data_IF_940590596613
#
_entry.id   IF_940590596613
#
_cell.length_a   1.000
_cell.length_b   1.000
_cell.length_c   1.000
_cell.angle_alpha   90.00
_cell.angle_beta   90.00
_cell.angle_gamma   90.00
#
_symmetry.space_group_name_H-M   'P 1'
#
loop_
_entity.id
_entity.type
_entity.pdbx_description
1 polymer ?
#
# COMPACT_ATOMS: atom_id res chain seq x y z
N UNK A 1 -21.05 -33.90 19.54
CA UNK A 1 -20.00 -35.25 19.14
C UNK A 1 -19.04 -35.30 20.28
N UNK A 2 -18.50 -35.49 21.48
CA UNK A 2 -17.27 -35.10 22.54
C UNK A 2 -15.61 -35.53 22.40
N UNK A 3 -15.11 -34.67 23.18
CA UNK A 3 -13.42 -35.34 22.49
C UNK A 3 -12.57 -34.56 22.11
N UNK A 4 -11.36 -34.09 22.42
CA UNK A 4 -10.58 -33.98 23.28
C UNK A 4 -9.98 -32.48 23.49
N UNK A 5 -9.85 -31.76 24.63
CA UNK A 5 -9.25 -32.20 25.89
C UNK A 5 -8.45 -31.39 26.97
N UNK A 6 -7.25 -31.56 28.04
CA UNK A 6 -5.87 -30.83 28.42
C UNK A 6 -5.20 -31.60 28.39
N UNK A 7 -3.98 -30.69 28.46
CA UNK A 7 -2.45 -31.80 28.99
C UNK A 7 -1.66 -30.54 29.66
N UNK A 8 -0.98 -30.48 30.29
CA UNK A 8 0.09 -29.19 31.03
C UNK A 8 0.69 -30.19 32.22
N UNK A 9 2.41 -30.58 31.89
CA UNK A 9 3.37 -31.12 32.74
C UNK A 9 4.96 -30.36 31.93
N UNK A 10 5.68 -30.00 32.35
CA UNK A 10 6.24 -29.54 33.99
C UNK A 10 7.56 -29.61 33.97
N UNK A 11 7.45 -29.00 34.99
CA UNK A 11 9.31 -28.68 35.89
C UNK A 11 10.70 -28.52 35.25
N UNK A 12 11.11 -27.64 35.35
CA UNK A 12 12.74 -27.70 35.53
C UNK A 12 13.23 -28.63 36.74
N UNK A 13 15.08 -28.76 36.22
CA UNK A 13 15.52 -28.48 37.40
C UNK A 13 17.03 -28.04 36.72
N UNK A 14 17.44 -27.09 37.57
CA UNK A 14 18.54 -26.69 37.73
C UNK A 14 19.82 -26.94 37.77
N UNK A 15 21.30 -27.16 36.85
CA UNK A 15 22.10 -27.06 37.77
C UNK A 15 23.87 -26.91 37.14
N UNK A 16 24.91 -26.24 36.67
CA UNK A 16 25.53 -25.33 38.00
C UNK A 16 26.10 -24.35 37.61
N UNK A 17 26.91 -23.36 38.18
CA UNK A 17 28.17 -22.40 38.08
C UNK A 17 29.49 -23.03 38.26
N UNK A 18 30.04 -22.21 37.45
CA UNK A 18 31.45 -21.83 37.75
C UNK A 18 32.08 -20.85 37.46
N UNK A 19 33.66 -20.04 37.85
CA UNK A 19 33.62 -18.69 37.50
C UNK A 19 34.98 -18.76 37.99
N UNK A 20 35.97 -17.49 36.95
CA UNK A 20 37.46 -17.59 36.78
C UNK A 20 37.39 -15.50 35.96
N UNK A 21 38.51 -15.11 37.03
CA UNK A 21 38.77 -13.89 36.99
C UNK A 21 39.88 -13.88 37.52
N UNK A 22 40.84 -12.64 37.60
CA UNK A 22 40.64 -11.31 36.81
C UNK A 22 42.84 -11.20 36.69
N UNK A 23 43.33 -9.67 36.28
CA UNK A 23 44.37 -9.61 36.55
C UNK A 23 45.36 -9.56 35.72
N UNK A 24 46.36 -8.35 34.64
CA UNK A 24 46.28 -7.31 34.73
C UNK A 24 47.43 -6.67 33.77
N UNK A 25 47.96 -5.65 33.61
CA UNK A 25 48.07 -4.33 34.53
C UNK A 25 48.63 -2.94 33.61
N UNK A 26 48.94 -1.60 33.94
CA UNK A 26 49.23 -0.48 33.51
C UNK A 26 50.86 -0.62 32.80
N UNK A 27 50.31 0.47 31.43
CA UNK A 27 51.62 1.92 31.83
C UNK A 27 51.32 2.78 30.94
N UNK A 28 51.47 3.86 30.98
CA UNK A 28 51.45 5.33 30.26
C UNK A 28 52.73 5.76 29.38
N UNK A 29 52.31 6.31 28.75
CA UNK A 29 53.50 7.57 28.16
C UNK A 29 52.98 8.35 26.84
N UNK A 30 52.70 9.29 26.87
CA UNK A 30 53.09 10.74 25.66
C UNK A 30 54.40 11.26 26.29
N UNK A 31 55.15 12.75 25.21
CA UNK A 31 54.43 12.82 24.06
C UNK A 31 55.77 12.96 23.22
N UNK A 32 55.51 12.93 21.68
CA UNK A 32 56.35 13.92 21.03
C UNK A 32 55.33 14.64 19.74
N UNK A 33 55.17 15.92 19.46
CA UNK A 33 54.70 16.69 18.66
C UNK A 33 55.55 16.55 17.14
N UNK A 34 55.48 15.79 16.16
CA UNK A 34 56.24 16.62 14.60
C UNK A 34 55.11 16.90 13.18
N UNK A 35 55.03 17.87 13.20
CA UNK A 35 54.88 18.65 12.05
C UNK A 35 53.16 18.12 10.77
N UNK A 36 52.50 18.74 10.86
CA UNK A 36 51.53 18.86 9.84
C UNK A 36 51.92 18.59 8.59
N UNK A 37 51.59 17.16 8.00
CA UNK A 37 51.24 17.42 6.29
C UNK A 37 49.94 16.76 6.22
N UNK A 38 49.10 17.74 5.20
CA UNK A 38 48.06 18.08 5.09
C UNK A 38 47.76 16.70 3.96
N UNK A 39 47.27 15.33 4.16
CA UNK A 39 46.85 14.23 3.79
C UNK A 39 45.39 14.90 3.71
N UNK A 40 45.16 15.52 2.52
CA UNK A 40 43.98 15.69 1.77
C UNK A 40 43.35 14.11 1.07
N UNK A 41 42.57 13.50 2.14
CA UNK A 41 41.59 12.56 2.00
C UNK A 41 40.41 12.11 2.38
N UNK A 42 39.68 13.20 2.76
CA UNK A 42 38.64 13.04 2.93
C UNK A 42 37.68 12.25 1.53
N UNK A 43 37.88 10.98 1.45
CA UNK A 43 36.80 10.13 1.13
C UNK A 43 35.34 9.58 1.01
N UNK A 44 34.56 10.25 0.48
CA UNK A 44 33.21 10.36 0.31
C UNK A 44 32.76 9.28 1.60
N UNK A 45 31.77 9.42 2.79
CA UNK A 45 31.86 9.15 3.70
C UNK A 45 30.59 7.27 3.74
N UNK A 46 30.19 6.02 4.40
CA UNK A 46 29.91 5.32 4.28
C UNK A 46 28.67 5.18 4.10
N UNK A 47 28.21 5.07 2.61
CA UNK A 47 26.42 5.19 2.19
C UNK A 47 25.95 3.79 2.28
N UNK A 48 24.87 4.01 3.25
CA UNK A 48 23.67 3.42 3.73
C UNK A 48 23.20 2.75 2.02
N UNK A 49 23.47 1.71 1.57
CA UNK A 49 22.91 0.88 0.57
C UNK A 49 20.92 1.27 0.62
N UNK A 50 20.32 2.12 -0.64
CA UNK A 50 19.04 2.12 -0.93
C UNK A 50 18.34 1.29 -0.80
N UNK A 51 17.35 1.24 -0.08
CA UNK A 51 15.84 0.17 -0.52
C UNK A 51 15.82 -0.90 -1.69
N UNK A 52 16.14 0.08 -2.75
CA UNK A 52 15.97 -0.15 -4.24
C UNK A 52 17.73 -1.25 -4.56
N UNK A 53 18.71 -0.59 -3.99
CA UNK A 53 19.74 -1.18 -4.52
C UNK A 53 19.75 -2.58 -3.46
N UNK A 54 19.28 -2.97 -2.13
CA UNK A 54 19.34 -3.62 -1.08
C UNK A 54 18.21 -4.64 -1.74
N UNK A 55 16.91 -4.85 -3.00
CA UNK A 55 16.36 -5.23 -3.54
C UNK A 55 17.10 -6.10 -4.80
N UNK A 56 18.03 -4.92 -5.46
CA UNK A 56 18.65 -5.42 -6.38
C UNK A 56 19.88 -6.28 -6.27
N UNK A 57 20.63 -6.39 -5.37
CA UNK A 57 21.48 -7.32 -4.70
C UNK A 57 20.78 -8.60 -4.18
N UNK A 58 19.34 -8.91 -4.22
CA UNK A 58 18.60 -10.02 -4.19
C UNK A 58 18.21 -10.86 -5.91
N UNK A 59 18.74 -10.38 -6.79
CA UNK A 59 18.75 -11.05 -8.17
C UNK A 59 19.90 -11.59 -8.28
N UNK A 60 20.29 -12.16 -9.19
CA UNK A 60 21.60 -12.89 -9.67
C UNK A 60 22.10 -12.37 -10.96
N UNK A 61 23.57 -13.24 -11.25
CA UNK A 61 23.99 -12.33 -12.63
C UNK A 61 23.12 -13.03 -13.93
N UNK A 62 22.77 -12.69 -14.83
CA UNK A 62 23.57 -11.37 -15.38
C UNK A 62 22.32 -9.85 -14.88
N UNK A 63 21.12 -10.44 -14.19
CA UNK A 63 19.81 -9.21 -13.76
C UNK A 63 20.17 -8.26 -12.94
N UNK A 64 21.16 -8.66 -11.83
CA UNK A 64 21.87 -7.89 -10.73
C UNK A 64 23.08 -6.70 -11.78
N UNK A 65 23.36 -7.48 -12.41
CA UNK A 65 24.70 -6.50 -13.35
C UNK A 65 24.08 -5.00 -13.86
N UNK A 66 22.37 -5.81 -14.70
CA UNK A 66 22.12 -4.25 -15.89
C UNK A 66 21.03 -3.64 -14.63
N UNK A 67 20.51 -4.08 -13.59
CA UNK A 67 19.54 -3.67 -12.71
C UNK A 67 20.45 -2.43 -12.09
N UNK A 68 21.70 -2.88 -11.60
CA UNK A 68 22.48 -1.84 -10.76
C UNK A 68 23.33 -0.44 -11.84
N UNK A 69 23.39 -1.19 -13.05
CA UNK A 69 24.06 0.07 -14.48
C UNK A 69 22.48 0.86 -14.60
N UNK A 70 21.52 0.26 -14.66
CA UNK A 70 19.96 1.22 -14.70
C UNK A 70 20.08 2.06 -13.59
N UNK A 71 20.06 0.96 -12.17
CA UNK A 71 19.69 2.41 -11.30
C UNK A 71 20.74 3.52 -11.18
N UNK A 72 22.19 2.87 -11.12
CA UNK A 72 22.92 4.42 -11.34
C UNK A 72 23.31 5.41 -12.52
N UNK A 73 22.79 4.64 -13.33
CA UNK A 73 22.15 5.81 -14.20
C UNK A 73 21.00 6.93 -14.03
N UNK A 74 19.92 6.29 -13.58
CA UNK A 74 19.11 7.14 -13.67
C UNK A 74 18.87 8.10 -12.30
N UNK A 75 19.63 7.42 -11.01
CA UNK A 75 19.70 8.42 -9.99
C UNK A 75 20.74 9.17 -9.49
N UNK A 76 22.07 8.52 -10.83
CA UNK A 76 23.52 9.72 -10.92
C UNK A 76 23.16 10.01 -11.75
N UNK A 77 23.13 10.17 -13.35
CA UNK A 77 22.75 11.03 -14.32
C UNK A 77 22.11 11.73 -14.60
N UNK A 78 20.25 11.05 -14.25
CA UNK A 78 19.09 11.98 -14.27
C UNK A 78 18.80 12.14 -13.38
N UNK A 79 19.15 12.55 -12.04
CA UNK A 79 18.82 12.43 -10.52
C UNK A 79 17.23 12.16 -10.03
N UNK A 80 16.85 10.68 -10.65
CA UNK A 80 15.77 10.49 -10.19
C UNK A 80 15.46 9.74 -8.77
N UNK A 81 14.40 10.19 -8.36
CA UNK A 81 14.26 9.41 -6.83
C UNK A 81 13.60 7.69 -7.00
N UNK A 82 14.55 6.74 -6.52
CA UNK A 82 14.19 5.65 -6.17
C UNK A 82 13.67 5.40 -5.50
N UNK A 83 12.76 4.28 -5.35
CA UNK A 83 11.62 3.05 -4.62
C UNK A 83 10.97 2.08 -4.56
N UNK A 84 11.33 0.88 -3.92
CA UNK A 84 10.62 0.05 -3.91
C UNK A 84 8.93 0.35 -4.17
N UNK A 85 8.79 -0.39 -4.86
CA UNK A 85 7.26 -0.37 -5.39
C UNK A 85 7.06 -1.81 -6.12
N UNK A 86 5.63 -2.19 -5.49
CA UNK A 86 5.16 -3.64 -5.95
C UNK A 86 6.42 -4.60 -6.04
N UNK A 87 7.49 -4.80 -5.04
CA UNK A 87 9.11 -5.85 -5.12
C UNK A 87 9.03 -4.87 -6.49
N UNK A 88 9.31 -3.87 -7.30
CA UNK A 88 10.24 -3.60 -8.20
C UNK A 88 11.05 -2.48 -7.58
N UNK A 89 12.13 -2.15 -8.60
CA UNK A 89 12.34 -0.84 -8.68
C UNK A 89 11.93 0.11 -9.26
N UNK A 90 11.57 0.99 -9.28
CA UNK A 90 10.72 1.87 -9.32
C UNK A 90 11.76 3.77 -9.01
N UNK A 91 11.22 4.54 -10.32
CA UNK A 91 11.72 5.56 -10.50
C UNK A 91 10.95 6.89 -10.54
N UNK A 92 11.38 7.89 -9.98
CA UNK A 92 10.37 9.26 -10.03
C UNK A 92 11.30 10.74 -10.63
N UNK A 93 10.14 11.28 -11.32
CA UNK A 93 10.38 12.77 -11.33
C UNK A 93 9.34 13.49 -10.86
N UNK A 94 8.40 14.30 -10.95
CA UNK A 94 7.35 14.83 -10.55
C UNK A 94 6.19 13.63 -10.41
N UNK A 95 6.43 12.77 -11.28
CA UNK A 95 5.27 11.28 -11.51
C UNK A 95 6.17 9.63 -11.78
N UNK A 96 6.01 8.85 -11.80
CA UNK A 96 6.70 7.72 -12.19
C UNK A 96 6.56 8.01 -13.46
N UNK A 97 8.00 8.04 -13.67
CA UNK A 97 8.40 7.48 -15.14
C UNK A 97 9.10 6.46 -15.60
N UNK A 98 9.56 5.60 -14.87
CA UNK A 98 9.53 4.10 -14.93
C UNK A 98 10.33 3.19 -14.00
N UNK A 99 10.07 1.63 -14.09
CA UNK A 99 10.48 0.72 -13.56
C UNK A 99 11.19 -0.48 -13.94
N UNK A 100 12.15 -0.90 -13.27
CA UNK A 100 12.96 -2.49 -13.40
C UNK A 100 12.11 -3.99 -13.26
N UNK A 101 12.26 -4.74 -14.12
CA UNK A 101 11.18 -5.77 -13.80
C UNK A 101 12.21 -7.20 -13.97
N UNK A 102 12.49 -8.10 -12.96
CA UNK A 102 13.38 -9.57 -13.08
C UNK A 102 12.11 -10.11 -14.40
N UNK A 103 12.65 -10.51 -15.34
CA UNK A 103 11.75 -11.25 -16.26
C UNK A 103 12.79 -13.03 -16.14
N UNK A 104 11.81 -14.15 -16.91
CA UNK A 104 12.75 -15.33 -16.82
C UNK A 104 13.62 -15.12 -18.04
N UNK A 105 14.64 -16.09 -17.53
CA UNK A 105 16.03 -16.57 -18.73
C UNK A 105 17.03 -15.45 -18.39
N UNK A 106 17.04 -14.60 -17.66
CA UNK A 106 18.18 -13.85 -17.28
C UNK A 106 17.84 -12.68 -17.67
N UNK A 107 16.26 -11.97 -17.94
CA UNK A 107 16.53 -10.53 -18.68
C UNK A 107 15.74 -9.88 -17.88
N UNK A 108 16.15 -8.40 -18.16
CA UNK A 108 15.60 -7.12 -17.39
C UNK A 108 14.84 -6.56 -17.90
N UNK A 109 13.29 -6.22 -17.90
CA UNK A 109 12.51 -5.12 -18.23
C UNK A 109 12.81 -3.84 -17.78
N UNK A 110 12.78 -2.95 -18.69
CA UNK A 110 12.60 -1.62 -18.22
C UNK A 110 11.45 -0.89 -18.75
N UNK A 111 10.54 -0.16 -18.14
CA UNK A 111 9.03 0.13 -18.67
C UNK A 111 8.70 1.39 -18.28
N UNK A 112 8.28 2.16 -19.02
CA UNK A 112 8.26 3.12 -18.95
C UNK A 112 6.86 3.72 -18.82
N UNK A 113 6.19 4.59 -17.82
CA UNK A 113 4.64 4.49 -17.75
C UNK A 113 3.58 4.91 -18.45
N UNK A 114 4.58 5.98 -18.96
CA UNK A 114 3.72 6.85 -20.53
C UNK A 114 4.32 6.32 -21.66
N UNK A 115 4.92 5.31 -21.54
CA UNK A 115 5.96 5.21 -22.69
C UNK A 115 4.92 4.77 -24.25
N UNK A 116 3.45 5.60 -24.54
CA UNK A 116 2.71 5.20 -25.64
C UNK A 116 2.57 6.94 -25.66
N UNK A 117 2.93 7.39 -24.68
CA UNK A 117 3.04 8.87 -25.20
C UNK A 117 4.51 9.77 -25.57
N UNK A 118 5.49 8.81 -25.59
CA UNK A 118 7.07 8.68 -26.18
C UNK A 118 6.93 8.50 -27.53
N UNK A 119 7.59 9.76 -28.34
CA UNK A 119 7.65 9.60 -29.47
C UNK A 119 7.93 7.80 -30.50
N UNK A 120 8.62 7.49 -29.64
CA UNK A 120 9.64 6.03 -29.44
C UNK A 120 10.43 6.69 -31.29
N UNK A 121 10.76 7.55 -31.56
CA UNK A 121 11.60 7.63 -32.55
C UNK A 121 12.17 7.26 -33.71
N UNK A 122 13.00 6.40 -32.23
CA UNK A 122 14.23 5.91 -32.59
C UNK A 122 14.47 4.36 -32.45
N UNK A 123 12.57 3.53 -32.42
CA UNK A 123 12.45 2.22 -32.57
C UNK A 123 12.65 1.52 -31.48
N UNK A 124 13.22 1.82 -29.89
CA UNK A 124 13.68 1.48 -29.25
C UNK A 124 12.54 0.42 -28.27
N UNK A 125 11.65 1.37 -28.33
CA UNK A 125 10.17 0.56 -26.88
C UNK A 125 9.46 -0.20 -27.57
N UNK A 126 9.22 -1.57 -26.83
CA UNK A 126 7.86 -2.58 -27.47
C UNK A 126 6.69 -2.13 -26.80
N UNK A 127 5.58 -2.21 -27.23
CA UNK A 127 4.02 -2.47 -26.55
C UNK A 127 4.17 -3.68 -25.25
N UNK A 128 4.42 -4.87 -26.26
CA UNK A 128 4.51 -5.90 -25.21
C UNK A 128 2.65 -6.60 -25.18
N UNK A 129 1.81 -5.97 -26.05
CA UNK A 129 0.34 -5.96 -25.70
C UNK A 129 -0.28 -4.87 -24.71
N UNK A 130 0.59 -4.29 -24.24
CA UNK A 130 -0.03 -2.92 -22.95
C UNK A 130 -0.34 -1.90 -23.67
N UNK A 131 -1.46 -1.42 -23.68
CA UNK A 131 -2.16 -0.21 -24.16
C UNK A 131 -0.81 1.17 -23.98
N UNK A 132 -1.00 1.22 -22.55
CA UNK A 132 -0.11 2.61 -22.08
C UNK A 132 1.76 2.61 -21.83
N UNK A 133 2.20 1.27 -21.15
CA UNK A 133 2.96 1.25 -20.65
C UNK A 133 4.23 1.08 -22.51
N UNK A 134 5.53 1.11 -22.44
CA UNK A 134 6.25 0.55 -23.47
C UNK A 134 7.48 0.18 -22.87
N UNK A 135 8.28 -0.89 -23.22
CA UNK A 135 9.25 -1.45 -22.30
C UNK A 135 10.88 -1.91 -23.70
N UNK A 136 11.75 -1.14 -23.02
CA UNK A 136 12.97 -2.78 -23.54
C UNK A 136 13.32 -3.51 -22.53
N UNK A 137 13.93 -4.86 -23.33
CA UNK A 137 13.89 -5.81 -22.59
C UNK A 137 15.34 -6.43 -22.81
N UNK A 138 16.43 -6.29 -22.02
CA UNK A 138 17.80 -6.61 -22.41
C UNK A 138 18.26 -7.71 -21.80
N UNK A 139 19.77 -8.15 -22.04
CA UNK A 139 19.77 -9.56 -21.19
C UNK A 139 21.34 -8.91 -20.37
N UNK A 140 22.19 -8.27 -21.13
CA UNK A 140 23.28 -7.48 -20.52
C UNK A 140 23.16 -6.25 -20.55
N UNK A 141 24.38 -5.27 -20.06
CA UNK A 141 24.64 -3.81 -20.11
C UNK A 141 24.75 -3.31 -21.53
N UNK A 142 25.95 -4.45 -21.68
CA UNK A 142 26.10 -4.24 -23.52
C UNK A 142 25.03 -4.28 -24.65
N UNK A 143 23.95 -4.94 -24.35
CA UNK A 143 22.99 -4.94 -25.38
C UNK A 143 22.04 -4.00 -25.10
N UNK A 144 22.25 -2.44 -24.19
CA UNK A 144 21.84 -1.62 -24.02
C UNK A 144 21.92 -0.39 -25.05
N UNK A 145 21.83 0.25 -26.16
CA UNK A 145 21.62 0.76 -27.36
C UNK A 145 22.37 2.48 -26.54
N UNK A 146 22.83 2.59 -25.89
CA UNK A 146 23.14 3.35 -25.01
C UNK A 146 22.65 5.15 -24.95
N UNK A 147 23.12 5.80 -26.54
CA UNK A 147 22.63 6.62 -26.93
C UNK A 147 21.31 6.80 -27.11
N UNK A 148 20.22 6.20 -27.96
CA UNK A 148 19.02 5.97 -28.07
C UNK A 148 17.95 5.82 -26.59
N UNK A 149 18.58 5.41 -25.61
CA UNK A 149 17.99 4.84 -24.15
C UNK A 149 17.98 6.14 -23.57
N UNK A 150 19.00 6.89 -23.76
CA UNK A 150 19.38 8.21 -22.95
C UNK A 150 18.60 9.10 -23.68
N UNK A 151 18.32 9.06 -24.63
CA UNK A 151 17.15 9.97 -25.47
C UNK A 151 15.67 9.52 -24.87
N UNK A 152 15.27 8.75 -25.63
CA UNK A 152 14.53 7.81 -24.01
C UNK A 152 13.93 8.46 -22.82
N UNK A 153 14.69 8.68 -22.05
CA UNK A 153 14.96 8.85 -20.54
C UNK A 153 14.79 10.67 -20.88
N UNK A 154 15.67 11.17 -21.54
CA UNK A 154 15.14 12.88 -21.62
C UNK A 154 13.99 13.39 -22.11
N UNK A 155 12.99 12.36 -22.97
CA UNK A 155 11.58 12.56 -23.58
C UNK A 155 11.03 12.12 -22.40
N UNK A 156 10.95 11.05 -21.73
CA UNK A 156 10.07 10.73 -20.29
C UNK A 156 10.28 12.21 -19.39
N UNK A 157 11.19 12.41 -19.14
CA UNK A 157 11.16 13.36 -18.27
C UNK A 157 10.73 14.73 -18.66
N UNK A 158 11.03 15.36 -19.93
CA UNK A 158 10.29 16.00 -20.10
C UNK A 158 8.82 16.43 -20.42
N UNK A 159 8.47 15.24 -21.13
CA UNK A 159 7.42 14.32 -20.54
C UNK A 159 5.99 14.97 -19.05
N UNK A 160 7.01 13.69 -18.03
CA UNK A 160 6.95 14.39 -16.82
C UNK A 160 6.75 15.75 -16.44
N UNK A 161 7.32 16.38 -16.78
CA UNK A 161 7.65 17.89 -16.54
C UNK A 161 6.35 18.86 -17.00
N UNK A 162 6.55 18.50 -18.29
CA UNK A 162 5.38 19.54 -18.83
C UNK A 162 4.22 18.97 -18.51
N UNK A 163 3.90 17.73 -18.45
CA UNK A 163 2.07 17.34 -18.81
C UNK A 163 2.05 16.50 -17.32
N UNK A 164 1.37 17.45 -16.30
CA UNK A 164 1.47 16.39 -15.15
C UNK A 164 0.42 15.08 -15.34
N UNK A 165 0.91 14.06 -14.61
CA UNK A 165 0.86 12.82 -14.89
C UNK A 165 -0.60 12.32 -14.90
N UNK A 166 -1.61 12.88 -15.99
CA UNK A 166 -2.65 12.21 -15.81
C UNK A 166 -2.70 10.39 -16.07
N UNK A 167 -3.22 10.35 -14.88
CA UNK A 167 -3.54 8.88 -13.94
C UNK A 167 -4.83 8.72 -14.90
N UNK A 168 -5.05 7.77 -16.02
CA UNK A 168 -6.39 7.44 -16.67
C UNK A 168 -6.81 6.73 -15.27
N UNK A 169 -7.04 6.33 -14.73
CA UNK A 169 -7.50 5.64 -13.26
C UNK A 169 -8.30 6.98 -12.79
N UNK A 170 -8.03 8.13 -12.50
CA UNK A 170 -8.63 9.28 -12.35
C UNK A 170 -9.39 9.52 -13.72
N UNK A 171 -10.54 8.71 -13.92
CA UNK A 171 -11.83 9.41 -14.46
C UNK A 171 -11.73 10.14 -13.03
N UNK A 172 -11.76 11.41 -13.24
CA UNK A 172 -12.64 12.29 -12.05
C UNK A 172 -14.10 11.51 -12.49
N UNK A 173 -14.53 10.61 -11.16
CA UNK A 173 -15.76 10.59 -10.83
C UNK A 173 -16.57 11.85 -10.76
N UNK A 174 -16.78 12.42 -11.23
CA UNK A 174 -17.73 14.11 -11.30
C UNK A 174 -19.03 13.09 -10.06
N UNK A 175 -19.02 13.12 -8.93
CA UNK A 175 -19.92 12.37 -8.23
C UNK A 175 -21.24 12.51 -7.98
N UNK A 176 -21.81 12.37 -8.91
CA UNK A 176 -23.03 12.52 -9.32
C UNK A 176 -23.99 11.41 -7.77
N UNK A 177 -24.58 12.10 -6.84
CA UNK A 177 -24.61 11.65 -5.69
C UNK A 177 -25.20 9.90 -5.57
N UNK A 178 -24.85 9.03 -5.16
CA UNK A 178 -25.02 7.63 -5.40
C UNK A 178 -26.36 7.18 -4.63
N UNK A 179 -27.23 7.30 -5.55
CA UNK A 179 -28.60 7.16 -5.74
C UNK A 179 -28.76 5.51 -5.23
N UNK A 180 -28.87 5.26 -3.44
CA UNK A 180 -29.14 4.14 -3.50
C UNK A 180 -29.73 3.07 -4.36
N UNK A 181 -28.88 1.85 -4.71
CA UNK A 181 -28.71 0.94 -5.19
C UNK A 181 -30.57 -0.04 -5.20
N UNK A 182 -30.83 0.04 -6.45
CA UNK A 182 -31.80 -1.39 -5.96
C UNK A 182 -32.06 -2.19 -5.54
N UNK A 183 -30.96 -2.72 -5.43
CA UNK A 183 -31.17 -4.01 -4.55
C UNK A 183 -31.20 -3.46 -3.18
N UNK A 184 -30.51 -2.58 -2.86
CA UNK A 184 -30.49 -1.60 -1.67
C UNK A 184 -31.99 -1.36 -1.10
N UNK A 185 -33.00 -0.84 -2.50
CA UNK A 185 -34.38 -0.57 -1.69
C UNK A 185 -34.80 -1.55 -1.97
N UNK A 186 -34.63 -2.48 -2.45
CA UNK A 186 -35.29 -3.98 -2.21
C UNK A 186 -35.36 -4.30 -1.11
N UNK A 187 -34.05 -4.59 -0.81
CA UNK A 187 -33.68 -5.37 0.78
C UNK A 187 -34.56 -4.74 1.76
N UNK A 188 -34.79 -3.27 1.65
CA UNK A 188 -35.20 -2.45 2.92
C UNK A 188 -36.63 -2.41 2.82
N UNK A 189 -37.43 -2.71 1.35
CA UNK A 189 -38.43 -2.57 1.57
C UNK A 189 -39.46 -4.04 2.01
N UNK A 190 -38.84 -5.39 1.81
CA UNK A 190 -38.77 -6.25 2.81
C UNK A 190 -38.91 -6.70 4.17
N UNK A 191 -38.44 -5.09 4.60
CA UNK A 191 -38.66 -5.67 6.00
C UNK A 191 -39.77 -4.94 7.01
N UNK A 192 -39.82 -5.54 8.08
CA UNK A 192 -40.59 -4.81 9.05
C UNK A 192 -40.87 -3.13 8.99
N UNK A 193 -42.07 -2.63 9.28
CA UNK A 193 -42.23 -1.01 8.86
C UNK A 193 -41.10 -0.53 9.94
N UNK A 194 -40.74 -0.97 11.26
CA UNK A 194 -39.78 -0.42 12.19
C UNK A 194 -38.48 -0.32 11.37
N UNK A 195 -37.87 -1.67 11.35
CA UNK A 195 -36.42 -1.58 10.47
C UNK A 195 -36.09 -1.09 9.70
N UNK A 196 -37.64 -1.00 8.51
CA UNK A 196 -37.77 -0.59 7.31
C UNK A 196 -37.38 1.23 7.34
N UNK A 197 -38.15 1.76 8.66
CA UNK A 197 -37.19 3.03 8.60
C UNK A 197 -36.06 3.19 9.28
N UNK A 198 -35.39 2.90 10.07
CA UNK A 198 -34.29 2.48 10.88
C UNK A 198 -33.20 2.27 8.98
N UNK A 199 -33.55 1.01 8.43
CA UNK A 199 -32.20 0.75 6.97
C UNK A 199 -32.30 2.06 6.01
N UNK A 200 -33.97 2.60 5.86
CA UNK A 200 -33.43 3.57 5.01
C UNK A 200 -33.33 4.95 5.67
N UNK A 201 -33.23 5.50 6.64
CA UNK A 201 -32.01 6.64 7.27
C UNK A 201 -31.22 6.46 7.21
N UNK A 202 -30.68 4.95 7.66
CA UNK A 202 -29.03 5.18 7.83
C UNK A 202 -28.68 4.71 6.32
N UNK A 203 -29.46 4.40 5.07
CA UNK A 203 -28.90 4.58 3.81
C UNK A 203 -29.26 5.89 3.29
N UNK A 204 -29.86 6.46 3.57
CA UNK A 204 -30.48 8.48 3.32
C UNK A 204 -28.46 8.81 3.95
N UNK A 205 -28.47 8.55 5.12
CA UNK A 205 -27.21 9.14 5.30
C UNK A 205 -26.19 9.07 5.46
N UNK A 206 -26.01 7.84 5.04
CA UNK A 206 -24.52 7.00 3.89
C UNK A 206 -24.36 7.44 2.52
N UNK A 207 -25.36 7.12 1.65
CA UNK A 207 -25.31 8.26 0.57
C UNK A 207 -25.13 9.49 0.13
N UNK A 208 -25.73 10.47 1.54
CA UNK A 208 -25.41 11.80 1.33
C UNK A 208 -24.56 12.26 1.72
N UNK A 209 -23.40 11.61 3.15
CA UNK A 209 -22.22 11.73 3.40
C UNK A 209 -21.10 10.77 2.84
N UNK A 210 -21.34 10.25 1.81
CA UNK A 210 -20.44 9.14 1.46
C UNK A 210 -21.01 9.07 -0.36
N UNK A 211 -21.02 10.28 -1.07
CA UNK A 211 -21.58 9.70 -2.49
C UNK A 211 -20.31 9.41 -2.92
N UNK A 212 -18.99 9.57 -2.56
CA UNK A 212 -18.27 8.77 -2.55
C UNK A 212 -18.53 6.88 -3.19
N UNK A 213 -19.23 6.60 -2.61
CA UNK A 213 -19.27 4.95 -2.23
C UNK A 213 -20.47 4.48 -3.48
N UNK A 214 -19.51 3.20 -3.77
CA UNK A 214 -20.20 2.09 -5.11
C UNK A 214 -21.00 1.18 -3.60
N UNK A 215 -22.39 1.43 -3.73
CA UNK A 215 -22.81 0.32 -2.98
C UNK A 215 -23.70 -0.90 -3.34
N UNK A 216 -24.15 -2.18 -2.97
CA UNK A 216 -24.82 -3.13 -3.42
C UNK A 216 -25.13 -4.22 -2.58
N UNK A 217 -25.77 -4.88 -2.37
CA UNK A 217 -25.99 -6.54 -1.67
C UNK A 217 -24.80 -6.99 -1.88
N UNK A 218 -24.14 -7.64 -0.79
CA UNK A 218 -23.00 -8.53 -0.31
C UNK A 218 -22.55 -9.23 1.09
N UNK A 219 -22.85 -10.46 0.97
CA UNK A 219 -23.17 -11.33 2.28
C UNK A 219 -24.48 -11.28 2.80
N UNK A 220 -25.50 -11.03 2.07
CA UNK A 220 -27.27 -10.80 1.96
C UNK A 220 -27.64 -9.50 2.57
N UNK A 221 -26.48 -8.54 2.97
CA UNK A 221 -26.96 -6.80 3.82
C UNK A 221 -26.01 -5.90 2.48
N UNK A 222 -26.83 -4.60 2.71
CA UNK A 222 -26.36 -3.83 1.98
C UNK A 222 -24.78 -3.23 2.62
N UNK A 223 -24.34 -3.00 1.74
CA UNK A 223 -22.78 -2.29 2.29
C UNK A 223 -21.93 -1.33 1.33
N UNK A 224 -21.87 -0.28 1.70
CA UNK A 224 -21.37 0.97 0.78
C UNK A 224 -19.16 0.48 1.06
N UNK A 225 -18.72 0.70 -0.67
CA UNK A 225 -17.40 0.65 -0.87
C UNK A 225 -16.73 1.84 -1.15
N UNK A 226 -15.36 2.31 -0.57
CA UNK A 226 -14.36 3.11 -1.12
C UNK A 226 -13.75 2.28 -2.06
N UNK A 227 -12.94 2.25 -3.15
CA UNK A 227 -12.30 1.97 -3.95
C UNK A 227 -12.53 0.32 -4.14
N UNK A 228 -13.51 -0.10 -3.64
CA UNK A 228 -14.12 -2.25 -3.63
C UNK A 228 -13.25 -1.92 -2.06
N UNK A 229 -13.48 -1.97 -1.23
CA UNK A 229 -12.70 -1.78 0.17
C UNK A 229 -14.16 -1.56 1.28
N UNK A 230 -14.59 -2.58 1.43
CA UNK A 230 -15.80 -2.36 2.25
C UNK A 230 -15.44 -1.03 3.72
N UNK A 231 -16.66 -0.44 3.58
CA UNK A 231 -16.53 0.62 4.94
C UNK A 231 -17.28 1.32 6.04
N UNK A 232 -18.39 0.92 4.91
CA UNK A 232 -19.66 0.81 6.40
C UNK A 232 -21.09 -0.08 5.32
N UNK A 233 -22.16 -0.69 6.38
CA UNK A 233 -22.78 -1.17 6.11
C UNK A 233 -24.02 -1.81 7.18
N UNK A 234 -24.81 -2.43 6.94
CA UNK A 234 -26.06 -2.76 7.66
C UNK A 234 -26.87 -3.86 7.57
N UNK A 235 -27.34 -4.16 8.51
CA UNK A 235 -27.84 -6.11 8.47
C UNK A 235 -29.12 -5.92 9.68
N UNK A 236 -30.10 -6.73 9.53
CA UNK A 236 -31.25 -6.90 10.15
C UNK A 236 -30.73 -8.13 11.16
N UNK A 237 -30.78 -7.70 12.23
CA UNK A 237 -30.45 -8.80 13.54
C UNK A 237 -32.42 -9.35 14.29
N UNK A 238 -31.79 -10.00 14.86
CA UNK A 238 -33.33 -10.62 16.16
C UNK A 238 -33.60 -8.97 16.63
N UNK A 239 -34.74 -8.49 16.78
CA UNK A 239 -35.30 -7.53 17.86
C UNK A 239 -33.76 -6.12 17.42
N UNK A 240 -33.18 -6.07 16.22
CA UNK A 240 -32.75 -4.80 15.61
C UNK A 240 -32.33 -4.87 14.59
N UNK A 241 -31.47 -3.58 14.34
CA UNK A 241 -30.60 -3.58 12.97
C UNK A 241 -29.60 -3.11 13.56
N UNK A 242 -28.04 -3.63 12.96
CA UNK A 242 -27.00 -3.08 13.21
C UNK A 242 -26.45 -2.55 11.89
N UNK A 243 -25.66 -1.12 13.00
CA UNK A 243 -24.95 -1.22 11.44
C UNK A 243 -23.87 -1.17 12.13
N UNK A 244 -22.53 -1.70 10.91
CA UNK A 244 -21.32 -2.47 10.90
C UNK A 244 -20.14 -1.32 10.28
N UNK A 245 -19.25 -0.59 10.54
CA UNK A 245 -17.78 0.06 10.48
C UNK A 245 -16.83 -0.70 10.27
N UNK A 246 -16.48 -1.46 9.21
CA UNK A 246 -15.21 -2.24 9.24
C UNK A 246 -14.27 -1.70 9.42
N UNK A 247 -13.82 -0.64 9.86
CA UNK A 247 -12.29 -0.15 10.72
C UNK A 247 -13.09 0.68 11.65
N UNK A 248 -13.94 0.28 12.12
CA UNK A 248 -14.33 1.38 13.38
C UNK A 248 -13.96 1.51 14.65
N UNK A 249 -13.09 0.16 15.08
CA UNK A 249 -12.31 0.49 16.70
C UNK A 249 -11.31 1.29 16.30
N UNK A 250 -10.86 1.46 15.16
CA UNK A 250 -9.89 2.40 14.78
C UNK A 250 -10.28 4.18 14.96
N UNK A 251 -11.86 4.50 15.02
CA UNK A 251 -12.04 5.64 15.07
C UNK A 251 -12.21 6.24 16.56
N UNK A 252 -11.99 5.57 17.53
CA UNK A 252 -12.41 6.07 18.76
C UNK A 252 -13.49 6.47 19.40
N UNK A 253 -14.81 6.10 18.79
CA UNK A 253 -16.27 6.68 19.36
C UNK A 253 -16.92 6.19 20.16
N UNK A 254 -17.54 6.83 21.41
CA UNK A 254 -17.81 5.62 22.76
C UNK A 254 -19.33 5.50 22.26
N UNK A 255 -19.84 5.65 21.20
CA UNK A 255 -21.08 4.91 20.53
C UNK A 255 -20.58 3.65 19.98
N UNK A 256 -19.67 3.33 19.18
CA UNK A 256 -19.52 2.22 18.68
C UNK A 256 -18.66 1.13 19.26
N UNK A 257 -19.31 -0.10 19.72
CA UNK A 257 -18.85 -1.34 20.14
C UNK A 257 -18.22 -2.09 19.64
N UNK A 258 -16.90 -2.68 19.85
CA UNK A 258 -15.77 -3.49 18.82
C UNK A 258 -16.39 -4.57 18.41
N UNK A 259 -16.63 -5.33 17.08
CA UNK A 259 -17.01 -6.41 17.11
C UNK A 259 -16.03 -7.60 16.35
N UNK A 260 -15.99 -8.34 16.55
CA UNK A 260 -14.64 -9.89 16.39
C UNK A 260 -13.58 -9.33 16.68
N UNK A 261 -12.51 -9.93 15.93
CA UNK A 261 -11.22 -10.09 16.14
C UNK A 261 -10.27 -9.07 15.56
N UNK A 262 -11.24 -8.43 14.31
CA UNK A 262 -10.25 -7.60 13.20
C UNK A 262 -10.51 -6.21 13.77
N UNK A 263 -10.81 -5.29 12.96
CA UNK A 263 -10.90 -3.57 13.28
C UNK A 263 -12.45 -2.81 13.39
N UNK A 264 -13.40 -3.99 13.32
CA UNK A 264 -14.92 -3.81 12.85
C UNK A 264 -15.41 -3.24 14.27
N UNK A 265 -16.18 -2.39 14.35
CA UNK A 265 -17.18 -2.32 15.18
C UNK A 265 -18.46 -1.49 15.10
N UNK A 266 -19.42 -1.57 15.85
CA UNK A 266 -20.46 -1.61 15.42
C UNK A 266 -21.79 -0.45 16.25
N UNK A 267 -22.80 -0.14 16.15
CA UNK A 267 -24.04 0.40 16.70
C UNK A 267 -25.38 -0.51 16.09
N UNK A 268 -26.07 -0.63 17.40
CA UNK A 268 -27.65 -1.51 17.23
C UNK A 268 -28.39 -0.43 17.62
N UNK A 269 -29.14 -0.18 16.40
CA UNK A 269 -31.00 0.20 16.48
C UNK A 269 -31.74 -0.43 16.58
N UNK A 270 -32.85 -0.30 17.38
CA UNK A 270 -34.59 -0.71 17.86
C UNK A 270 -35.23 0.49 17.08
N UNK A 271 -34.70 1.43 17.04
CA UNK A 271 -35.86 2.52 16.58
C UNK A 271 -35.07 3.90 15.56
N UNK A 272 -35.53 3.80 14.58
CA UNK A 272 -34.80 5.55 13.75
C UNK A 272 -34.86 6.61 14.46
N UNK A 273 -35.10 6.76 15.43
CA UNK A 273 -35.29 7.92 16.66
C UNK A 273 -33.80 7.55 17.44
N UNK A 274 -33.11 6.43 17.61
CA UNK A 274 -32.18 6.24 18.37
C UNK A 274 -30.78 6.59 17.84
N UNK A 275 -30.96 7.03 16.15
CA UNK A 275 -29.97 7.45 15.10
C UNK A 275 -29.83 8.60 15.22
N UNK A 276 -28.91 9.35 16.11
CA UNK A 276 -27.78 10.80 16.11
C UNK A 276 -27.17 10.66 14.84
N UNK A 277 -27.41 11.85 14.13
CA UNK A 277 -27.02 11.94 12.98
C UNK A 277 -25.75 12.91 13.02
N UNK A 278 -25.20 13.28 13.64
CA UNK A 278 -24.07 14.27 14.17
C UNK A 278 -23.21 13.10 13.89
N UNK A 279 -22.74 12.33 14.94
CA UNK A 279 -21.86 10.88 15.59
C UNK A 279 -22.10 10.28 14.48
N UNK A 280 -23.71 9.76 13.43
CA UNK A 280 -23.52 8.95 12.50
C UNK A 280 -22.49 9.69 11.25
N UNK A 281 -22.64 10.63 10.78
CA UNK A 281 -21.59 11.85 10.01
C UNK A 281 -20.54 11.66 10.00
N UNK A 282 -20.21 12.39 11.82
CA UNK A 282 -18.93 12.08 12.22
C UNK A 282 -17.85 10.63 11.76
N UNK A 283 -18.63 9.69 12.47
CA UNK A 283 -18.36 8.20 11.65
C UNK A 283 -18.26 7.87 10.65
N UNK A 284 -18.67 8.22 9.46
CA UNK A 284 -18.73 7.93 7.98
C UNK A 284 -17.80 8.83 7.33
N UNK A 285 -17.19 9.93 7.64
CA UNK A 285 -16.20 10.97 8.06
C UNK A 285 -14.91 10.12 8.26
N UNK A 286 -14.75 9.34 9.29
CA UNK A 286 -14.10 8.74 10.38
C UNK A 286 -13.91 7.50 9.20
N UNK A 287 -14.90 6.92 8.58
CA UNK A 287 -14.69 5.56 7.57
C UNK A 287 -14.27 6.16 6.12
N UNK A 288 -14.58 7.23 5.47
CA UNK A 288 -13.55 7.51 4.74
C UNK A 288 -12.12 7.99 4.90
N UNK A 289 -11.41 8.56 5.73
CA UNK A 289 -9.94 8.49 5.87
C UNK A 289 -9.75 7.79 6.86
N UNK A 290 -9.94 6.52 7.89
CA UNK A 290 -9.24 5.44 8.62
C UNK A 290 -9.95 4.81 8.07
N UNK A 291 -9.00 3.38 7.29
CA UNK A 291 -9.51 3.05 6.01
C UNK A 291 -8.14 1.47 6.39
N UNK A 292 -8.48 0.22 7.24
CA UNK A 292 -7.90 -1.01 6.68
C UNK A 292 -8.09 -2.10 5.58
N UNK A 293 -7.11 -2.72 4.88
CA UNK A 293 -7.63 -3.26 3.62
C UNK A 293 -8.27 -4.54 4.01
N UNK A 294 -9.36 -4.48 4.07
CA UNK A 294 -10.37 -6.00 3.97
C UNK A 294 -10.78 -6.40 2.88
N UNK A 295 -10.25 -5.62 1.69
CA UNK A 295 -10.32 -5.72 0.23
C UNK A 295 -9.71 -7.04 -0.11
N UNK A 296 -8.28 -7.37 0.62
CA UNK A 296 -7.39 -8.20 0.45
C UNK A 296 -6.88 -8.90 1.97
N UNK A 297 -8.00 -9.01 2.81
CA UNK A 297 -7.82 -10.14 3.95
C UNK A 297 -7.45 -11.05 3.64
N UNK A 298 -8.05 -11.90 3.19
CA UNK A 298 -8.09 -13.39 2.94
C UNK A 298 -6.38 -13.68 2.34
N UNK A 299 -6.46 -12.99 1.06
CA UNK A 299 -5.05 -13.03 0.41
C UNK A 299 -3.44 -13.07 1.63
N UNK A 300 -3.88 -12.00 2.49
CA UNK A 300 -2.97 -11.57 3.64
C UNK A 300 -3.16 -12.76 4.58
N UNK A 301 -4.20 -14.04 4.47
CA UNK A 301 -4.21 -14.86 5.45
C UNK A 301 -4.53 -14.40 7.21
N UNK A 302 -5.89 -13.16 7.14
CA UNK A 302 -6.09 -12.17 8.08
C UNK A 302 -5.23 -11.10 8.81
N UNK A 303 -3.83 -11.04 7.83
CA UNK A 303 -3.50 -9.91 8.19
C UNK A 303 -4.05 -8.46 7.37
N UNK A 304 -4.63 -7.69 8.55
CA UNK A 304 -5.09 -6.05 8.28
C UNK A 304 -3.64 -5.37 7.72
N UNK A 305 -3.91 -4.76 6.98
CA UNK A 305 -2.74 -3.34 6.80
C UNK A 305 -3.80 -2.05 6.55
N UNK A 306 -3.25 -0.94 6.75
CA UNK A 306 -3.66 0.35 6.73
C UNK A 306 -3.72 0.63 5.70
N UNK A 307 -4.33 1.18 4.97
CA UNK A 307 -4.69 2.24 3.89
C UNK A 307 -4.32 3.68 3.85
N UNK A 308 -5.27 4.53 4.78
CA UNK A 308 -5.23 5.79 5.39
C UNK A 308 -5.49 5.46 7.13
#
# INVERSE_FOLDING_TARGET
MNWIGIGSWGHEPMLGRIEGEPLAKTRSQEPVAKVRVPTNQAGPDSSEMSDVETLIYKFESPQRKVMLFLHQLLTREYSLVDKVTFSNPCYYGKSWICYLKALKNGKTEIAFMRGNELSNANGLLRSEGRKQLRSLIVTSVKDIPLKKFKEVIKEAMVLDEAIPYASKRTKQKTYKPSKMNKEVRDYNSTLEDSDKKICNKLAKIINETLPEADNKIWHAHPVWFLDGNPVVGYSKLKGSVRLLFWSGQTFQEEGLQNEGKFKAAEARYTSANEIDEESLVRWLEKSRDIQWDYKNIVKRKGKLVRLK
#
